data_IF_636798351035
#
_entry.id   IF_636798351035
#
_cell.length_a   1.000
_cell.length_b   1.000
_cell.length_c   1.000
_cell.angle_alpha   90.00
_cell.angle_beta   90.00
_cell.angle_gamma   90.00
#
_symmetry.space_group_name_H-M   'P 1'
#
loop_
_entity.id
_entity.type
_entity.pdbx_description
1 polymer ?
#
# COMPACT_ATOMS: atom_id res chain seq x y z
N UNK A 1 13.66 12.28 12.57
CA UNK A 1 13.01 11.70 12.79
C UNK A 1 10.87 10.90 12.63
N UNK A 2 10.93 10.14 12.59
CA UNK A 2 9.60 9.66 12.19
C UNK A 2 8.44 10.61 13.34
N UNK A 3 7.51 11.06 12.69
CA UNK A 3 6.35 11.75 14.16
C UNK A 3 5.72 10.58 14.90
N UNK A 4 5.57 10.41 16.11
CA UNK A 4 4.59 9.09 16.74
C UNK A 4 3.08 9.78 16.13
N UNK A 5 2.42 9.05 15.12
CA UNK A 5 1.38 9.04 14.74
C UNK A 5 0.56 8.24 16.08
N UNK A 6 0.10 9.58 16.34
CA UNK A 6 -1.18 9.11 16.91
C UNK A 6 -2.70 9.32 16.92
N UNK A 7 -3.30 7.79 16.90
CA UNK A 7 -4.40 7.77 16.62
C UNK A 7 -5.42 9.00 17.50
N UNK A 8 -6.24 9.58 16.23
CA UNK A 8 -7.04 10.44 16.54
C UNK A 8 -8.76 9.63 16.56
N UNK A 9 -10.00 10.54 17.10
CA UNK A 9 -11.11 10.16 16.95
C UNK A 9 -10.87 10.46 15.29
N UNK A 10 -11.84 10.66 14.30
CA UNK A 10 -11.78 10.48 13.38
C UNK A 10 -13.18 10.85 12.20
N UNK A 11 -14.17 11.20 13.38
CA UNK A 11 -15.31 11.24 13.11
C UNK A 11 -15.98 12.71 12.63
N UNK A 12 -16.17 12.92 11.50
CA UNK A 12 -16.99 14.37 10.93
C UNK A 12 -15.15 15.10 11.43
N UNK A 13 -14.11 14.68 11.34
CA UNK A 13 -13.09 15.69 10.69
C UNK A 13 -12.49 15.88 9.58
N UNK A 14 -13.14 15.21 9.00
CA UNK A 14 -12.53 15.60 7.21
C UNK A 14 -14.19 15.68 5.98
N UNK A 15 -14.76 15.08 6.11
CA UNK A 15 -16.43 14.87 5.77
C UNK A 15 -16.92 15.38 7.16
N UNK A 16 -17.70 16.63 6.86
CA UNK A 16 -19.03 16.90 7.90
C UNK A 16 -20.27 15.75 7.99
N UNK A 17 -21.28 16.30 8.67
CA UNK A 17 -22.35 15.77 8.53
C UNK A 17 -22.91 16.03 7.18
N UNK A 18 -22.81 17.43 7.25
CA UNK A 18 -23.84 17.86 6.01
C UNK A 18 -23.63 17.36 4.42
N UNK A 19 -21.83 17.37 4.48
CA UNK A 19 -21.31 16.59 3.17
C UNK A 19 -21.28 15.05 2.74
N UNK A 20 -21.54 14.78 4.19
CA UNK A 20 -22.61 13.11 4.25
C UNK A 20 -23.95 13.35 3.64
N UNK A 21 -24.82 13.85 3.97
CA UNK A 21 -25.72 14.41 2.99
C UNK A 21 -26.07 14.34 1.70
N UNK A 22 -24.85 15.14 0.96
CA UNK A 22 -24.54 15.30 -0.35
C UNK A 22 -24.05 14.30 -1.03
N UNK A 23 -22.47 13.14 -0.10
CA UNK A 23 -22.32 12.01 -0.85
C UNK A 23 -23.75 11.15 -0.86
N UNK A 24 -24.46 10.62 0.15
CA UNK A 24 -25.12 9.71 0.28
C UNK A 24 -26.56 9.79 -0.96
N UNK A 25 -26.82 11.35 -1.71
CA UNK A 25 -27.53 11.50 -2.40
C UNK A 25 -26.80 11.58 -3.88
N UNK A 26 -25.39 11.20 -4.15
CA UNK A 26 -24.84 11.10 -5.28
C UNK A 26 -25.38 9.58 -5.47
N UNK A 27 -25.67 9.36 -6.74
CA UNK A 27 -25.34 7.80 -7.56
C UNK A 27 -24.57 7.82 -8.42
N UNK A 28 -24.15 9.02 -9.41
CA UNK A 28 -23.54 9.15 -10.49
C UNK A 28 -21.75 8.68 -10.08
N UNK A 29 -21.04 8.47 -10.72
CA UNK A 29 -19.28 8.52 -10.38
C UNK A 29 -19.25 10.11 -10.48
N UNK A 30 -19.20 10.20 -11.72
CA UNK A 30 -18.78 11.77 -11.83
C UNK A 30 -19.25 12.95 -10.66
N UNK A 31 -20.20 12.56 -10.44
CA UNK A 31 -20.93 14.00 -9.12
C UNK A 31 -20.45 13.38 -8.22
N UNK A 32 -20.17 12.00 -7.86
CA UNK A 32 -19.29 11.26 -6.33
C UNK A 32 -17.94 12.10 -6.52
N UNK A 33 -17.27 11.97 -7.72
CA UNK A 33 -15.52 12.52 -7.64
C UNK A 33 -15.38 14.38 -7.12
N UNK A 34 -16.88 15.05 -7.92
CA UNK A 34 -16.78 16.07 -7.78
C UNK A 34 -16.96 16.39 -6.19
N UNK A 35 -18.07 16.12 -5.84
CA UNK A 35 -18.05 16.20 -4.26
C UNK A 35 -17.01 15.84 -3.66
N UNK A 36 -16.62 15.02 -3.76
CA UNK A 36 -15.57 14.20 -2.69
C UNK A 36 -14.09 14.47 -2.76
N UNK A 37 -13.98 15.52 -3.95
CA UNK A 37 -12.64 16.32 -4.40
C UNK A 37 -12.85 17.39 -3.62
N UNK A 38 -13.76 18.39 -3.70
CA UNK A 38 -14.22 19.77 -2.50
C UNK A 38 -14.46 19.15 -1.25
N UNK A 39 -14.54 18.41 -1.04
CA UNK A 39 -14.90 18.29 0.51
C UNK A 39 -13.33 17.39 1.00
N UNK A 40 -12.79 16.49 0.66
CA UNK A 40 -11.36 16.25 0.67
C UNK A 40 -10.40 17.10 0.67
N UNK A 41 -10.46 18.41 -0.10
CA UNK A 41 -9.62 19.29 -0.41
C UNK A 41 -8.47 18.99 -1.44
N UNK A 42 -9.00 18.18 -2.41
CA UNK A 42 -7.82 17.41 -3.34
C UNK A 42 -7.60 18.55 -4.34
N UNK A 43 -6.81 19.05 -3.95
CA UNK A 43 -5.84 19.72 -5.35
C UNK A 43 -4.90 19.46 -5.75
N UNK A 44 -4.84 18.81 -6.91
CA UNK A 44 -3.62 18.17 -7.24
C UNK A 44 -3.95 18.05 -8.74
N UNK A 45 -2.48 18.08 -9.30
CA UNK A 45 -2.50 17.89 -11.09
C UNK A 45 -2.89 16.38 -11.58
N UNK A 46 -3.26 16.09 -12.76
CA UNK A 46 -3.21 14.66 -13.38
C UNK A 46 -1.88 14.05 -13.34
N UNK A 47 -1.61 13.15 -13.27
CA UNK A 47 -2.65 11.99 -12.48
C UNK A 47 -2.86 11.49 -11.33
N UNK A 48 -2.33 12.62 -10.48
CA UNK A 48 -2.50 12.24 -9.13
C UNK A 48 -3.91 12.46 -8.56
N UNK A 49 -4.30 13.25 -8.50
CA UNK A 49 -6.15 13.86 -8.69
C UNK A 49 -6.85 12.39 -8.67
N UNK A 50 -6.96 11.45 -10.61
CA UNK A 50 -7.54 10.59 -10.55
C UNK A 50 -7.10 9.87 -9.18
N UNK A 51 -6.09 9.32 -9.35
CA UNK A 51 -6.16 7.87 -8.15
C UNK A 51 -6.25 8.52 -6.74
N UNK A 52 -6.13 9.41 -6.68
CA UNK A 52 -6.75 9.78 -4.87
C UNK A 52 -8.34 9.51 -4.94
N UNK A 53 -8.73 10.51 -6.09
CA UNK A 53 -10.59 10.40 -6.25
C UNK A 53 -11.00 9.25 -6.37
N UNK A 54 -10.16 8.01 -7.30
CA UNK A 54 -10.63 6.51 -7.02
C UNK A 54 -10.53 5.67 -5.58
N UNK A 55 -9.76 6.29 -5.00
CA UNK A 55 -9.37 5.54 -4.03
C UNK A 55 -10.70 6.04 -2.79
N UNK A 56 -11.01 7.43 -2.84
CA UNK A 56 -11.95 7.78 -1.87
C UNK A 56 -13.51 7.22 -2.73
N UNK A 57 -13.68 7.53 -3.67
CA UNK A 57 -14.79 6.76 -4.21
C UNK A 57 -14.90 5.23 -3.82
N UNK A 58 -14.20 4.42 -4.12
CA UNK A 58 -14.23 3.29 -4.05
C UNK A 58 -14.41 3.12 -2.44
N UNK A 59 -13.88 3.71 -1.52
CA UNK A 59 -14.23 3.61 -0.62
C UNK A 59 -15.63 4.06 0.13
N UNK A 60 -16.27 5.33 -0.35
CA UNK A 60 -17.76 5.37 -0.77
C UNK A 60 -18.59 3.99 -0.82
N UNK A 61 -18.01 3.56 -2.35
CA UNK A 61 -19.02 2.28 -3.02
C UNK A 61 -18.76 1.07 -1.68
N UNK A 62 -17.88 1.02 -1.12
CA UNK A 62 -17.41 -0.32 -0.18
C UNK A 62 -18.49 0.10 1.18
N UNK A 63 -18.29 1.02 1.87
CA UNK A 63 -19.41 1.37 2.70
C UNK A 63 -20.85 1.23 2.47
N UNK A 64 -21.42 1.46 0.59
CA UNK A 64 -22.69 1.50 0.51
C UNK A 64 -23.09 0.11 0.14
N UNK A 65 -22.02 -0.55 -0.07
CA UNK A 65 -21.95 -2.15 -0.45
C UNK A 65 -22.43 -2.68 1.04
N UNK A 66 -22.05 -2.54 2.19
CA UNK A 66 -21.60 -2.71 3.65
C UNK A 66 -23.11 -2.58 4.16
N UNK A 67 -23.97 -1.55 3.81
CA UNK A 67 -25.01 -0.89 4.35
C UNK A 67 -24.45 -0.19 6.11
N UNK A 68 -23.06 0.74 5.60
CA UNK A 68 -22.74 1.46 6.62
C UNK A 68 -23.52 2.44 6.88
N UNK A 69 -23.20 3.41 7.92
CA UNK A 69 -24.07 4.65 8.38
C UNK A 69 -22.93 5.87 8.10
N UNK A 70 -23.90 7.04 8.10
CA UNK A 70 -23.04 8.35 7.66
C UNK A 70 -22.00 8.35 8.69
N UNK A 71 -22.09 8.26 9.96
CA UNK A 71 -21.60 8.28 11.01
C UNK A 71 -19.61 7.50 10.59
N UNK A 72 -20.16 6.10 10.32
CA UNK A 72 -19.25 4.95 9.83
C UNK A 72 -18.67 5.73 8.77
N UNK A 73 -19.42 5.69 7.35
CA UNK A 73 -18.41 6.50 6.34
C UNK A 73 -17.79 7.92 6.10
N UNK A 74 -17.85 8.06 6.93
CA UNK A 74 -17.05 9.91 7.03
C UNK A 74 -16.43 9.33 7.81
N UNK A 75 -15.95 8.45 9.18
CA UNK A 75 -15.38 8.42 10.05
C UNK A 75 -13.99 7.05 9.16
N UNK A 76 -14.60 6.41 8.21
CA UNK A 76 -13.81 5.61 7.64
C UNK A 76 -13.04 6.38 5.99
N UNK A 77 -13.53 7.70 5.67
CA UNK A 77 -13.23 8.33 4.58
C UNK A 77 -12.30 8.68 5.33
N UNK A 78 -12.14 9.85 6.53
CA UNK A 78 -11.09 10.58 7.53
C UNK A 78 -9.98 9.52 7.88
N UNK A 79 -10.28 8.14 7.69
CA UNK A 79 -9.48 6.99 8.80
C UNK A 79 -8.07 6.63 7.12
N UNK A 80 -8.89 6.95 5.86
CA UNK A 80 -8.31 6.39 4.71
C UNK A 80 -7.55 7.34 4.59
N UNK A 81 -8.17 8.57 4.82
CA UNK A 81 -7.13 9.89 4.22
C UNK A 81 -5.98 9.95 5.34
N UNK A 82 -6.55 9.79 6.72
CA UNK A 82 -5.10 9.88 7.80
C UNK A 82 -4.39 8.68 7.21
N UNK A 83 -4.41 7.52 6.96
CA UNK A 83 -2.76 6.71 6.44
C UNK A 83 -2.46 6.94 5.40
N UNK A 84 -2.98 7.81 4.16
CA UNK A 84 -2.74 8.41 2.79
C UNK A 84 -1.40 9.09 3.39
N UNK A 85 -2.23 10.22 3.84
CA UNK A 85 -1.15 11.71 4.20
C UNK A 85 0.37 10.88 4.63
N UNK A 86 -0.23 9.66 6.01
CA UNK A 86 1.22 8.99 6.70
C UNK A 86 2.14 8.56 5.48
N UNK A 87 1.22 7.77 4.99
CA UNK A 87 2.39 6.48 3.96
C UNK A 87 3.16 7.64 3.16
N UNK A 88 2.45 8.70 2.47
CA UNK A 88 2.91 9.84 1.55
C UNK A 88 3.99 10.59 2.04
N UNK A 89 3.82 10.98 3.58
CA UNK A 89 5.06 11.89 4.33
C UNK A 89 6.69 11.96 3.78
N UNK A 90 7.04 10.21 3.74
CA UNK A 90 8.14 10.17 3.59
C UNK A 90 8.36 9.31 2.23
N UNK A 91 9.27 9.87 1.52
CA UNK A 91 9.79 8.64 0.53
C UNK A 91 10.58 7.26 0.99
N UNK A 92 10.41 7.11 1.81
CA UNK A 92 11.06 5.54 2.58
C UNK A 92 9.94 4.83 2.97
N UNK A 93 9.88 3.70 2.99
CA UNK A 93 9.39 2.52 3.44
C UNK A 93 9.17 2.62 4.81
N UNK A 94 7.67 3.15 5.10
CA UNK A 94 7.08 3.14 6.29
C UNK A 94 5.85 2.32 6.46
N UNK A 95 5.83 1.33 5.84
CA UNK A 95 4.67 0.40 5.73
C UNK A 95 4.29 -0.33 7.00
N UNK A 96 5.35 -0.55 7.79
CA UNK A 96 4.99 -1.44 9.37
C UNK A 96 3.81 -0.20 10.02
N UNK A 97 4.56 1.05 10.20
CA UNK A 97 4.04 2.06 10.61
C UNK A 97 2.54 2.58 9.80
N UNK A 98 2.63 2.18 8.99
CA UNK A 98 1.27 2.33 8.35
C UNK A 98 0.29 1.67 8.84
N UNK A 99 0.72 0.68 9.17
CA UNK A 99 0.03 -0.88 9.32
C UNK A 99 -0.73 -0.99 10.77
N UNK A 100 0.35 -0.01 11.51
CA UNK A 100 0.24 -0.06 13.29
C UNK A 100 -0.44 0.65 13.26
N UNK A 101 -0.80 1.96 12.34
CA UNK A 101 -1.82 3.68 12.88
C UNK A 101 -2.64 2.99 12.18
N UNK A 102 -3.15 2.20 11.05
CA UNK A 102 -4.27 1.80 10.88
C UNK A 102 -5.17 1.23 11.84
N UNK A 103 -4.81 0.09 12.53
CA UNK A 103 -5.02 -0.62 13.69
C UNK A 103 -5.25 0.46 14.70
N UNK A 104 -4.67 1.05 14.94
CA UNK A 104 -4.96 1.79 16.14
C UNK A 104 -5.82 2.94 16.12
N UNK A 105 -6.15 3.49 14.70
CA UNK A 105 -7.40 3.72 14.22
C UNK A 105 -8.19 3.21 14.29
N UNK A 106 -8.71 2.09 13.96
CA UNK A 106 -9.57 1.18 13.93
C UNK A 106 -10.46 1.01 15.45
N UNK A 107 -9.21 0.53 16.40
CA UNK A 107 -9.35 0.07 17.93
C UNK A 107 -10.05 1.36 18.29
N UNK A 108 -8.98 2.64 17.61
CA UNK A 108 -10.32 3.94 18.26
C UNK A 108 -11.64 3.66 17.89
N UNK A 109 -12.01 3.87 16.85
CA UNK A 109 -13.74 3.70 16.56
C UNK A 109 -14.26 2.47 16.63
N UNK A 110 -13.68 1.31 17.16
CA UNK A 110 -14.47 0.26 18.29
C UNK A 110 -14.93 -0.27 19.42
N UNK A 111 -13.74 0.86 20.16
CA UNK A 111 -13.76 0.83 21.71
C UNK A 111 -14.83 2.12 22.80
N UNK A 112 -15.27 1.19 23.18
CA UNK A 112 -16.22 2.93 24.16
C UNK A 112 -15.23 2.91 25.24
N UNK A 113 -14.52 4.05 25.16
CA UNK A 113 -13.72 5.06 26.03
C UNK A 113 -13.64 6.48 25.90
N UNK A 114 -14.97 7.18 26.13
CA UNK A 114 -14.93 8.81 25.80
C UNK A 114 -13.58 9.16 27.12
N UNK A 115 -12.84 9.71 26.47
CA UNK A 115 -13.37 11.19 24.89
C UNK A 115 -12.54 10.57 24.12
N UNK A 116 -11.53 9.17 24.13
CA UNK A 116 -10.45 8.96 23.41
C UNK A 116 -10.96 8.39 22.35
N UNK A 117 -11.88 7.28 22.31
CA UNK A 117 -12.06 6.09 22.22
C UNK A 117 -14.00 6.51 21.72
N UNK A 118 -14.42 5.94 20.77
CA UNK A 118 -15.68 5.87 20.25
C UNK A 118 -16.29 4.46 20.19
N UNK A 119 -17.06 3.82 20.49
CA UNK A 119 -18.05 2.46 19.74
C UNK A 119 -18.96 2.68 18.46
N UNK A 120 -18.09 3.19 16.78
CA UNK A 120 -18.73 3.05 15.55
C UNK A 120 -19.20 2.27 14.95
N UNK A 121 -18.04 1.43 15.18
CA UNK A 121 -17.65 0.01 14.55
C UNK A 121 -17.96 -1.05 15.44
N UNK A 122 -18.35 -2.15 14.87
CA UNK A 122 -18.96 -3.32 16.21
C UNK A 122 -17.55 -4.18 15.14
N UNK A 123 -16.93 -5.42 16.37
CA UNK A 123 -15.67 -5.97 15.59
C UNK A 123 -15.58 -6.60 14.44
N UNK A 124 -17.27 -7.08 13.81
CA UNK A 124 -17.62 -7.73 12.76
C UNK A 124 -16.75 -6.56 11.68
N UNK A 125 -17.31 -5.42 11.64
CA UNK A 125 -17.24 -4.08 11.07
C UNK A 125 -15.69 -3.25 10.54
N UNK A 126 -15.11 -3.70 12.28
CA UNK A 126 -13.38 -3.24 11.80
C UNK A 126 -12.99 -4.74 10.93
N UNK A 127 -13.04 -5.71 11.07
CA UNK A 127 -12.44 -6.74 10.31
C UNK A 127 -12.45 -6.50 8.79
N UNK A 128 -14.24 -5.84 8.68
CA UNK A 128 -14.08 -5.99 7.25
C UNK A 128 -13.73 -4.59 6.39
N UNK A 129 -13.40 -3.50 7.79
CA UNK A 129 -13.03 -2.65 7.21
C UNK A 129 -11.36 -2.88 7.07
N UNK A 130 -10.85 -3.28 8.08
CA UNK A 130 -9.12 -3.60 7.83
C UNK A 130 -8.95 -4.23 6.77
N UNK A 131 -9.77 -5.57 6.22
CA UNK A 131 -9.44 -6.31 5.14
C UNK A 131 -9.55 -5.77 3.75
N UNK A 132 -10.68 -4.48 3.59
CA UNK A 132 -10.55 -3.91 2.96
C UNK A 132 -9.82 -2.73 2.90
N UNK A 133 -9.22 -2.20 3.54
CA UNK A 133 -7.81 -1.08 3.44
C UNK A 133 -6.75 -2.01 3.14
N UNK A 134 -6.25 -2.98 3.97
CA UNK A 134 -5.29 -3.84 3.89
C UNK A 134 -4.77 -4.40 2.15
N UNK A 135 -6.00 -4.99 1.33
CA UNK A 135 -6.40 -5.41 0.45
C UNK A 135 -6.08 -3.82 -0.75
N UNK A 136 -7.19 -3.07 -0.53
CA UNK A 136 -6.99 -2.17 -1.73
C UNK A 136 -6.16 -0.88 -1.84
N UNK A 137 -5.78 -1.10 -0.03
CA UNK A 137 -4.64 0.19 -0.51
C UNK A 137 -3.31 -0.02 0.31
N UNK A 138 -2.91 -0.84 1.47
CA UNK A 138 -1.72 -1.08 1.90
C UNK A 138 -1.10 -2.08 1.05
N UNK A 139 -1.87 -3.21 0.75
CA UNK A 139 -0.50 -4.24 -0.31
C UNK A 139 -0.15 -3.43 -1.52
N UNK A 140 -0.96 -2.13 -1.88
CA UNK A 140 -0.67 -1.41 -3.61
C UNK A 140 0.49 0.06 -2.54
N UNK A 141 1.00 0.37 -1.22
CA UNK A 141 1.51 1.25 -0.88
C UNK A 141 2.57 1.90 -1.58
N UNK A 142 3.69 1.14 -2.13
CA UNK A 142 4.69 1.63 -3.33
C UNK A 142 4.47 2.36 -4.18
N UNK A 143 2.91 1.80 -4.70
CA UNK A 143 2.45 2.19 -5.61
C UNK A 143 2.03 3.74 -5.53
N UNK A 144 1.28 4.28 -4.43
CA UNK A 144 1.16 5.50 -3.82
C UNK A 144 2.53 5.93 -3.65
N UNK A 145 2.91 5.26 -2.90
CA UNK A 145 4.36 6.34 -2.68
C UNK A 145 5.28 7.36 -3.94
N UNK A 146 5.15 6.04 -5.00
CA UNK A 146 6.05 6.43 -6.39
C UNK A 146 5.24 7.83 -7.02
N UNK A 147 3.75 7.85 -6.68
CA UNK A 147 3.11 8.50 -7.24
C UNK A 147 3.24 9.92 -6.54
N UNK A 148 2.92 10.38 -5.33
CA UNK A 148 2.71 10.87 -4.85
C UNK A 148 4.12 11.64 -3.90
N UNK A 149 4.77 11.09 -3.31
CA UNK A 149 6.18 11.33 -3.20
C UNK A 149 7.66 11.70 -4.21
N UNK A 150 8.21 13.09 -3.77
CA UNK A 150 9.41 13.32 -4.41
C UNK A 150 9.93 12.73 -4.98
N UNK A 151 10.28 12.33 -6.34
CA UNK A 151 11.81 11.42 -6.30
C UNK A 151 13.06 12.19 -6.17
N UNK A 152 14.02 11.51 -5.53
CA UNK A 152 15.03 12.02 -5.26
C UNK A 152 16.15 11.50 -6.65
N UNK A 153 15.92 12.01 -7.43
CA UNK A 153 17.49 11.82 -8.74
C UNK A 153 18.96 12.06 -8.30
N UNK A 154 19.69 11.19 -8.20
CA UNK A 154 20.96 10.94 -8.07
C UNK A 154 21.74 10.97 -9.57
N UNK A 155 22.38 12.22 -9.95
CA UNK A 155 23.03 12.50 -10.51
C UNK A 155 24.74 12.58 -10.30
N UNK A 156 25.19 10.99 -10.74
CA UNK A 156 26.68 10.97 -10.52
C UNK A 156 27.40 11.42 -11.77
N UNK A 157 28.20 12.39 -11.86
CA UNK A 157 29.28 12.82 -12.63
C UNK A 157 30.50 11.56 -12.11
N UNK A 158 31.32 10.57 -12.56
CA UNK A 158 32.25 10.03 -12.48
C UNK A 158 33.39 10.49 -13.30
N UNK A 159 34.50 10.62 -13.23
CA UNK A 159 35.67 11.45 -13.05
C UNK A 159 36.88 10.06 -12.88
N UNK A 160 37.15 9.20 -13.81
CA UNK A 160 38.22 8.37 -13.59
C UNK A 160 39.64 9.08 -14.00
N UNK A 161 39.96 9.36 -12.72
CA UNK A 161 41.70 9.88 -12.59
C UNK A 161 42.41 8.40 -12.83
N UNK A 162 42.67 8.34 -14.05
CA UNK A 162 43.62 7.73 -14.70
C UNK A 162 45.27 7.81 -13.52
N UNK A 163 45.56 7.64 -12.25
CA UNK A 163 46.69 8.14 -11.94
C UNK A 163 47.35 6.33 -12.20
N UNK A 164 47.23 6.05 -13.56
CA UNK A 164 48.07 4.89 -12.90
C UNK A 164 49.51 5.46 -13.69
N UNK A 165 50.09 5.21 -12.78
CA UNK A 165 51.87 5.24 -12.48
C UNK A 165 52.30 4.52 -13.79
N UNK A 166 52.96 4.47 -14.83
CA UNK A 166 53.19 3.37 -15.35
C UNK A 166 54.20 2.42 -15.25
N UNK A 167 54.57 2.32 -13.79
CA UNK A 167 55.52 1.66 -13.25
C UNK A 167 54.62 0.26 -12.36
N UNK A 168 53.65 -0.08 -12.57
CA UNK A 168 53.14 -1.08 -11.98
C UNK A 168 52.28 -2.15 -13.22
N UNK A 169 52.24 -1.89 -14.50
CA UNK A 169 52.31 -2.96 -15.59
C UNK A 169 53.19 -3.92 -15.83
N UNK A 170 54.71 -4.03 -15.24
CA UNK A 170 55.53 -5.07 -15.67
C UNK A 170 54.58 -6.30 -15.21
N UNK A 171 54.45 -6.54 -16.51
CA UNK A 171 53.79 -8.22 -16.39
C UNK A 171 54.85 -9.04 -17.15
N UNK A 172 55.90 -10.01 -17.16
CA UNK A 172 56.77 -10.63 -17.76
C UNK A 172 56.31 -10.93 -19.34
N UNK A 173 57.04 -10.69 -19.63
CA UNK A 173 56.93 -11.54 -21.23
C UNK A 173 57.02 -12.84 -21.60
N UNK A 174 56.07 -13.37 -22.18
CA UNK A 174 55.95 -14.73 -22.32
C UNK A 174 55.36 -15.07 -23.33
N UNK A 175 55.85 -14.98 -24.49
CA UNK A 175 55.00 -15.28 -26.01
C UNK A 175 53.50 -15.87 -26.23
N UNK A 176 53.51 -15.35 -27.41
CA UNK A 176 52.60 -15.98 -28.36
C UNK A 176 50.95 -16.46 -28.19
N UNK A 177 50.50 -15.53 -29.11
CA UNK A 177 48.72 -16.14 -29.21
C UNK A 177 49.35 -17.05 -30.62
N UNK A 178 47.80 -17.88 -31.12
CA UNK A 178 47.12 -17.49 -32.14
C UNK A 178 45.96 -17.60 -31.99
N UNK A 179 45.04 -16.68 -32.57
CA UNK A 179 43.66 -16.44 -32.59
C UNK A 179 42.66 -17.76 -32.50
N UNK A 180 41.25 -17.34 -32.09
CA UNK A 180 40.04 -17.85 -32.87
C UNK A 180 39.12 -16.80 -32.07
N UNK A 181 38.10 -16.13 -32.88
CA UNK A 181 37.01 -15.50 -32.33
C UNK A 181 35.90 -16.24 -32.11
N UNK A 182 34.52 -15.37 -31.21
CA UNK A 182 33.58 -15.18 -31.61
C UNK A 182 33.25 -14.69 -30.86
N UNK A 183 32.51 -13.18 -30.71
CA UNK A 183 31.70 -12.61 -30.18
C UNK A 183 30.22 -13.28 -29.84
N UNK A 184 29.76 -13.28 -29.05
CA UNK A 184 28.45 -13.04 -28.78
C UNK A 184 27.46 -11.80 -27.63
N UNK A 185 26.88 -11.28 -28.62
CA UNK A 185 25.91 -10.17 -28.69
C UNK A 185 25.23 -10.45 -27.32
N UNK A 186 24.92 -9.97 -26.60
CA UNK A 186 24.10 -9.57 -25.38
C UNK A 186 22.54 -10.01 -26.05
N UNK A 187 21.64 -10.40 -26.02
CA UNK A 187 20.70 -10.25 -26.44
C UNK A 187 19.58 -10.26 -25.23
N UNK A 188 19.13 -8.96 -25.09
CA UNK A 188 18.06 -8.84 -24.44
C UNK A 188 16.82 -9.82 -24.33
N UNK A 189 16.56 -10.60 -23.69
CA UNK A 189 15.10 -11.32 -23.66
C UNK A 189 14.29 -11.33 -21.91
N UNK A 190 13.11 -11.10 -22.11
CA UNK A 190 12.56 -11.26 -21.04
C UNK A 190 11.95 -12.31 -20.56
N UNK A 191 12.11 -13.38 -19.44
CA UNK A 191 11.74 -14.63 -18.68
C UNK A 191 11.06 -14.18 -17.75
N UNK A 192 9.61 -14.34 -17.61
CA UNK A 192 8.97 -14.43 -16.40
C UNK A 192 9.05 -15.80 -16.02
N UNK A 193 9.64 -16.70 -14.45
CA UNK A 193 9.11 -17.29 -14.35
C UNK A 193 9.14 -17.71 -12.65
N UNK A 194 8.31 -17.43 -11.79
CA UNK A 194 9.04 -17.31 -10.79
C UNK A 194 8.65 -18.75 -9.72
N UNK A 195 9.17 -19.12 -8.61
CA UNK A 195 8.98 -20.48 -7.56
C UNK A 195 8.02 -20.44 -7.03
N UNK A 196 6.85 -20.99 -7.74
CA UNK A 196 5.81 -21.39 -6.90
C UNK A 196 4.97 -22.65 -6.94
N UNK A 197 6.44 -24.08 -7.79
CA UNK A 197 6.16 -25.19 -7.01
C UNK A 197 5.89 -25.44 -5.54
N UNK A 198 7.18 -25.07 -4.91
CA UNK A 198 7.44 -25.78 -3.55
C UNK A 198 6.50 -25.49 -2.09
N UNK A 199 5.75 -23.96 -2.57
CA UNK A 199 5.07 -24.16 -1.27
C UNK A 199 3.66 -24.53 -1.34
N UNK A 200 2.73 -24.74 -2.79
CA UNK A 200 1.91 -25.72 -3.05
C UNK A 200 1.62 -27.15 -2.33
N UNK A 201 2.82 -27.69 -2.63
CA UNK A 201 3.06 -29.04 -2.27
C UNK A 201 3.10 -29.36 -0.95
N UNK A 202 3.57 -28.47 0.01
CA UNK A 202 3.74 -28.16 1.44
C UNK A 202 2.48 -28.07 1.85
N UNK A 203 1.43 -27.04 1.30
CA UNK A 203 0.46 -27.02 1.61
C UNK A 203 -1.15 -27.79 1.46
N UNK A 204 -0.53 -28.43 0.17
CA UNK A 204 -1.24 -29.86 0.32
C UNK A 204 -1.17 -30.92 0.65
N UNK A 205 -0.21 -30.91 1.87
CA UNK A 205 0.09 -32.02 2.34
C UNK A 205 -0.32 -31.83 4.28
N UNK A 206 -0.27 -30.85 4.26
CA UNK A 206 -0.52 -30.14 6.00
C UNK A 206 -2.11 -30.41 5.87
N UNK A 207 -2.61 -29.89 4.64
CA UNK A 207 -4.59 -30.30 4.57
C UNK A 207 -4.53 -31.82 4.35
N UNK A 208 -3.92 -32.49 3.41
CA UNK A 208 -4.45 -34.14 3.44
C UNK A 208 -4.18 -34.32 5.53
N UNK A 209 -3.13 -34.39 5.65
CA UNK A 209 -3.08 -34.28 7.51
C UNK A 209 -3.98 -34.06 8.34
N UNK A 210 -4.42 -32.99 8.31
CA UNK A 210 -5.44 -32.10 9.34
C UNK A 210 -7.08 -33.03 8.65
N UNK A 211 -7.10 -33.17 7.50
CA UNK A 211 -8.65 -33.59 7.16
C UNK A 211 -8.31 -35.41 8.00
N UNK A 212 -7.55 -36.15 7.86
CA UNK A 212 -7.41 -37.40 8.25
C UNK A 212 -7.77 -37.72 10.09
N UNK A 213 -7.41 -36.81 10.93
CA UNK A 213 -7.19 -36.15 11.87
C UNK A 213 -8.52 -35.80 12.32
N UNK A 214 -9.41 -35.05 11.86
CA UNK A 214 -10.57 -34.74 12.13
C UNK A 214 -12.00 -35.83 11.72
N UNK A 215 -11.92 -36.42 10.52
CA UNK A 215 -12.29 -37.89 10.48
C UNK A 215 -12.36 -39.10 11.62
N UNK A 216 -11.18 -38.95 12.28
CA UNK A 216 -11.22 -39.70 13.24
C UNK A 216 -11.87 -39.33 14.78
N UNK A 217 -12.07 -38.10 14.77
CA UNK A 217 -12.46 -37.92 15.89
C UNK A 217 -14.39 -37.58 15.46
N UNK A 218 -14.97 -38.10 14.18
CA UNK A 218 -16.69 -38.42 14.23
C UNK A 218 -16.84 -39.78 14.67
N UNK A 219 -15.91 -41.16 14.56
CA UNK A 219 -16.37 -42.27 14.87
C UNK A 219 -16.35 -42.73 16.19
N UNK A 220 -16.27 -42.13 17.16
CA UNK A 220 -16.74 -42.73 18.38
C UNK A 220 -18.02 -41.78 19.45
#
# INVERSE_FOLDING_TARGET
>A
MPYDLKAKLMLWTHVSYHDMEEIDNMESIPDLESILCRVLGVDLPEPKRGVLLELYVQAVLFTRENSFKKEQTSALLSIIKSIHDANVETPLNNLEHCLKYCKELLLTHSVRRPPFSIALFSAKEVNCIFEYIYNNYLRHYKLYKYVFTPQIKLDLSLTYTENLDPEDFSAPEGEVLPEKGVFPETQETPNTNGPTSEVKTLNEKEVREQMMLVSGQLDH
#
